data_IF_253344396678
#
_entry.id   IF_253344396678
#
_cell.length_a   1.000
_cell.length_b   1.000
_cell.length_c   1.000
_cell.angle_alpha   90.00
_cell.angle_beta   90.00
_cell.angle_gamma   90.00
#
_symmetry.space_group_name_H-M   'P 1'
#
loop_
_entity.id
_entity.type
_entity.pdbx_description
1 polymer ?
#
# COMPACT_ATOMS: atom_id res chain seq x y z
N UNK A 1 -14.47 2.99 4.59
CA UNK A 1 -13.72 4.43 4.63
C UNK A 1 -13.77 5.26 3.51
N UNK A 2 -13.53 6.15 3.33
CA UNK A 2 -13.19 7.35 1.66
C UNK A 2 -11.81 7.85 2.25
N UNK A 3 -11.19 7.76 1.44
CA UNK A 3 -9.61 8.35 1.40
C UNK A 3 -9.40 9.27 0.42
N UNK A 4 -9.59 11.15 0.91
CA UNK A 4 -9.34 11.30 -0.08
C UNK A 4 -7.63 11.59 -0.74
N UNK A 5 -7.33 12.00 -2.12
CA UNK A 5 -6.13 12.08 -2.59
C UNK A 5 -5.46 12.86 -1.20
N UNK A 6 -4.12 12.80 -1.02
CA UNK A 6 -3.20 13.69 -0.01
C UNK A 6 -4.10 13.67 1.03
N UNK A 7 -4.74 12.90 1.83
CA UNK A 7 -4.89 12.80 3.30
C UNK A 7 -4.47 11.30 3.98
N UNK A 8 -3.68 11.17 4.64
CA UNK A 8 -2.91 10.53 5.41
C UNK A 8 -4.25 9.67 6.45
N UNK A 9 -4.25 8.27 5.60
CA UNK A 9 -5.07 7.05 5.87
C UNK A 9 -4.05 5.57 6.16
N UNK A 10 -4.68 4.77 7.23
CA UNK A 10 -4.01 3.04 7.48
C UNK A 10 -5.18 3.01 7.98
N UNK A 11 -5.07 1.25 7.59
CA UNK A 11 -5.71 0.54 7.84
C UNK A 11 -5.23 -0.43 8.91
N UNK A 12 -5.99 -1.51 9.92
CA UNK A 12 -5.16 -2.68 10.85
C UNK A 12 -6.35 -3.81 10.83
N UNK A 13 -6.21 -5.18 10.46
CA UNK A 13 -7.04 -6.14 11.11
C UNK A 13 -6.27 -6.75 12.65
N UNK A 14 -7.19 -5.61 13.52
CA UNK A 14 -6.44 -5.87 15.39
C UNK A 14 -6.93 -7.66 15.99
N UNK A 15 -7.13 -8.32 14.75
CA UNK A 15 -8.00 -9.75 14.61
C UNK A 15 -6.59 -10.71 14.74
N UNK A 16 -6.90 -12.02 15.09
CA UNK A 16 -6.12 -13.13 14.77
C UNK A 16 -7.31 -14.02 13.61
N UNK A 17 -7.60 -13.42 13.50
CA UNK A 17 -8.21 -14.15 12.15
C UNK A 17 -8.40 -13.24 10.84
N UNK A 18 -8.44 -14.14 9.09
CA UNK A 18 -8.43 -13.49 8.12
C UNK A 18 -9.85 -12.77 8.01
N UNK A 19 -9.23 -11.25 7.22
CA UNK A 19 -9.94 -10.29 6.52
C UNK A 19 -9.80 -9.97 5.13
N UNK A 20 -10.90 -10.05 4.76
CA UNK A 20 -10.76 -8.94 3.32
C UNK A 20 -11.26 -7.90 3.13
N UNK A 21 -10.65 -6.98 2.40
CA UNK A 21 -10.61 -5.62 2.27
C UNK A 21 -11.28 -5.73 0.68
N UNK A 22 -12.13 -4.73 0.33
CA UNK A 22 -12.37 -4.65 -1.12
C UNK A 22 -12.63 -2.88 -0.80
N UNK A 23 -11.50 -2.47 -2.07
CA UNK A 23 -11.15 -1.30 -2.06
C UNK A 23 -11.42 -1.03 -3.67
N UNK A 24 -11.67 0.22 -3.97
CA UNK A 24 -12.36 1.02 -5.14
C UNK A 24 -11.78 1.72 -5.37
N UNK A 25 -10.38 2.34 -6.73
CA UNK A 25 -9.76 3.57 -6.75
C UNK A 25 -10.12 4.03 -7.57
N UNK A 26 -9.88 5.44 -7.89
CA UNK A 26 -10.11 5.97 -9.43
C UNK A 26 -9.16 7.47 -8.66
N UNK A 27 -8.01 7.57 -9.94
CA UNK A 27 -7.67 6.49 -11.18
C UNK A 27 -7.19 5.54 -10.79
N UNK A 28 -7.23 4.37 -11.91
CA UNK A 28 -6.77 2.91 -12.03
C UNK A 28 -5.83 2.61 -11.45
N UNK A 29 -4.94 4.18 -11.54
CA UNK A 29 -3.15 3.87 -11.29
C UNK A 29 -2.86 2.47 -9.88
N UNK A 30 -3.56 2.30 -9.01
CA UNK A 30 -3.50 1.17 -8.21
C UNK A 30 -3.54 -0.17 -8.59
N UNK A 31 -3.83 -0.66 -9.28
CA UNK A 31 -4.16 -1.87 -9.78
C UNK A 31 -2.80 -2.24 -10.41
N UNK A 32 -1.84 -1.80 -11.03
CA UNK A 32 -0.17 -1.90 -11.38
C UNK A 32 0.64 -1.92 -9.85
N UNK A 33 0.08 -0.85 -8.88
CA UNK A 33 0.81 -1.02 -7.62
C UNK A 33 0.89 -2.14 -6.65
N UNK A 34 -0.28 -2.81 -7.09
CA UNK A 34 -0.62 -3.92 -5.81
C UNK A 34 0.16 -5.26 -6.68
N UNK A 35 0.27 -5.12 -8.00
CA UNK A 35 0.89 -6.41 -8.94
C UNK A 35 2.17 -6.63 -8.47
N UNK A 36 2.76 -4.87 -8.80
CA UNK A 36 4.21 -4.58 -8.41
C UNK A 36 4.65 -5.07 -6.84
N UNK A 37 3.91 -4.39 -5.89
CA UNK A 37 4.01 -5.45 -4.51
C UNK A 37 3.99 -6.70 -4.48
N UNK A 38 3.34 -7.50 -4.86
CA UNK A 38 2.70 -9.09 -4.92
C UNK A 38 3.74 -9.40 -5.63
N UNK A 39 4.57 -9.36 -6.40
CA UNK A 39 6.21 -9.12 -7.19
C UNK A 39 7.14 -9.17 -5.83
N UNK A 40 7.27 -8.04 -5.33
CA UNK A 40 8.48 -7.98 -4.50
C UNK A 40 8.57 -8.77 -3.12
N UNK A 41 7.07 -9.40 -2.72
CA UNK A 41 6.61 -9.95 -1.75
C UNK A 41 7.15 -11.52 -2.26
N UNK A 42 6.89 -11.74 -3.27
CA UNK A 42 7.58 -13.24 -3.81
C UNK A 42 8.83 -13.31 -4.44
N UNK A 43 9.52 -12.33 -4.45
CA UNK A 43 10.44 -12.42 -4.88
C UNK A 43 12.07 -12.70 -3.46
N UNK A 44 12.64 -13.68 -3.80
CA UNK A 44 13.65 -14.71 -2.72
C UNK A 44 14.65 -13.87 -2.43
N UNK A 45 14.39 -12.07 -2.21
CA UNK A 45 14.80 -10.97 -2.00
C UNK A 45 14.41 -10.41 -0.51
N UNK A 46 14.70 -10.02 0.60
CA UNK A 46 13.72 -9.49 2.26
C UNK A 46 13.25 -8.63 1.54
N UNK A 47 11.87 -8.03 1.68
CA UNK A 47 11.18 -7.18 1.80
C UNK A 47 11.63 -6.04 2.65
N UNK A 48 12.19 -4.59 1.99
CA UNK A 48 12.62 -4.04 2.91
C UNK A 48 11.92 -2.71 2.70
N UNK A 49 11.63 -2.11 3.93
CA UNK A 49 11.17 -0.59 3.85
C UNK A 49 11.14 0.67 2.48
N UNK A 50 12.63 0.31 1.97
CA UNK A 50 12.98 1.02 0.98
C UNK A 50 12.86 0.65 -0.19
N UNK A 51 12.36 -0.82 -0.46
CA UNK A 51 11.88 -1.49 -1.46
C UNK A 51 10.64 -1.07 -1.81
N UNK A 52 10.15 -1.50 -0.72
CA UNK A 52 8.13 -0.92 -0.32
C UNK A 52 8.39 1.13 -0.82
N UNK A 53 9.11 1.78 0.01
CA UNK A 53 9.05 3.09 -0.71
C UNK A 53 9.22 3.54 -2.28
N UNK A 54 10.32 2.75 -2.70
CA UNK A 54 10.41 2.47 -4.28
C UNK A 54 9.46 2.78 -5.34
N UNK A 55 8.35 1.68 -4.92
CA UNK A 55 7.60 1.02 -5.36
C UNK A 55 6.37 1.92 -5.29
N UNK A 56 6.17 2.72 -4.31
CA UNK A 56 5.29 3.34 -4.37
C UNK A 56 5.34 4.89 -4.83
N UNK A 57 6.50 5.14 -5.11
CA UNK A 57 7.28 6.30 -5.59
C UNK A 57 7.09 6.60 -6.92
N UNK A 58 6.61 5.05 -7.82
CA UNK A 58 5.85 4.32 -8.79
C UNK A 58 4.40 5.15 -9.25
N UNK A 59 4.11 5.94 -8.27
CA UNK A 59 2.13 5.07 -8.30
C UNK A 59 1.65 6.24 -7.37
N UNK A 60 2.03 7.69 -7.25
CA UNK A 60 1.41 8.78 -6.50
C UNK A 60 0.86 8.91 -5.26
N UNK A 61 2.10 7.92 -4.70
CA UNK A 61 1.75 6.99 -3.19
C UNK A 61 2.92 7.55 -2.45
N UNK A 62 2.84 8.22 -1.44
CA UNK A 62 3.97 8.26 -0.19
C UNK A 62 3.75 7.94 1.03
N UNK A 63 4.76 7.82 1.66
CA UNK A 63 4.27 7.36 3.09
C UNK A 63 4.28 8.59 3.97
N UNK A 64 3.08 7.90 4.57
CA UNK A 64 2.64 8.81 5.69
C UNK A 64 3.65 9.43 6.53
N UNK A 65 3.79 10.69 7.14
CA UNK A 65 4.96 10.85 7.99
C UNK A 65 4.50 10.62 9.34
N UNK A 66 5.38 9.91 9.90
CA UNK A 66 4.67 10.07 11.65
C UNK A 66 4.76 10.92 12.23
N UNK A 67 3.42 11.17 12.56
CA UNK A 67 3.23 12.39 13.42
C UNK A 67 4.43 12.17 14.61
N UNK A 68 4.81 13.53 15.36
CA UNK A 68 5.78 12.71 16.41
C UNK A 68 4.95 12.59 17.74
#
# INVERSE_FOLDING_TARGET
>A
MVAPPGTPHTFANPTDQPAVILSTFTPDLYVQYFRDLQESLTADHPLTPQATIDTMNRYATEPASRRP
#
